data_IF_781471755792
#
_entry.id   IF_781471755792
#
_cell.length_a   1.000
_cell.length_b   1.000
_cell.length_c   1.000
_cell.angle_alpha   90.00
_cell.angle_beta   90.00
_cell.angle_gamma   90.00
#
_symmetry.space_group_name_H-M   'P 1'
#
loop_
_entity.id
_entity.type
_entity.pdbx_description
1 polymer ?
#
# COMPACT_ATOMS: atom_id res chain seq x y z
N UNK A 1 11.98 -5.57 11.15
CA UNK A 1 10.14 -5.93 11.21
C UNK A 1 9.89 -6.36 9.95
N UNK A 2 8.87 -7.40 9.94
CA UNK A 2 8.65 -8.07 8.67
C UNK A 2 7.10 -7.93 8.28
N UNK A 3 7.04 -8.08 7.16
CA UNK A 3 5.20 -8.01 6.70
C UNK A 3 5.33 -8.84 5.77
N UNK A 4 3.58 -9.18 5.31
CA UNK A 4 3.76 -10.02 4.10
C UNK A 4 2.13 -8.91 3.35
N UNK A 5 2.67 -7.95 2.81
CA UNK A 5 1.68 -6.87 1.59
C UNK A 5 0.92 -8.12 1.17
N UNK A 6 -0.61 -8.30 0.80
CA UNK A 6 -1.45 -9.59 0.28
C UNK A 6 -1.75 -8.74 -0.93
N UNK A 7 -2.70 -9.01 -1.65
CA UNK A 7 -3.41 -8.70 -3.08
C UNK A 7 -5.02 -8.19 -2.62
N UNK A 8 -5.49 -7.42 -3.60
CA UNK A 8 -7.33 -7.48 -3.68
C UNK A 8 -7.43 -8.21 -4.73
N UNK A 9 -8.30 -8.07 -5.09
CA UNK A 9 -9.10 -8.24 -5.86
C UNK A 9 -10.45 -7.74 -6.41
N UNK A 10 -11.43 -7.12 -7.22
CA UNK A 10 -13.04 -6.43 -7.26
C UNK A 10 -14.01 -7.84 -7.71
N UNK A 11 -14.31 -7.56 -6.87
CA UNK A 11 -15.65 -8.66 -6.93
C UNK A 11 -17.17 -7.81 -7.75
N UNK A 12 -17.14 -7.61 -8.94
CA UNK A 12 -18.03 -6.83 -9.57
C UNK A 12 -17.23 -5.66 -9.53
N UNK A 13 -17.32 -4.87 -10.89
CA UNK A 13 -16.77 -3.84 -11.46
C UNK A 13 -17.79 -3.35 -12.42
N UNK A 14 -18.99 -2.35 -12.02
CA UNK A 14 -19.49 -1.54 -12.70
C UNK A 14 -19.11 0.22 -12.62
N UNK A 15 -18.52 0.46 -14.06
CA UNK A 15 -18.54 1.81 -14.94
C UNK A 15 -19.95 2.43 -14.77
N UNK A 16 -20.05 3.88 -13.61
CA UNK A 16 -21.39 4.43 -13.40
C UNK A 16 -21.46 5.52 -14.33
N UNK A 17 -20.08 6.28 -14.48
CA UNK A 17 -20.17 7.12 -15.23
C UNK A 17 -19.21 7.82 -15.48
N UNK A 18 -18.95 8.70 -16.71
CA UNK A 18 -17.56 9.17 -17.11
C UNK A 18 -17.68 10.69 -15.90
N UNK A 19 -16.79 11.34 -16.18
CA UNK A 19 -16.46 12.16 -15.45
C UNK A 19 -15.87 13.55 -16.20
N UNK A 20 -16.49 14.55 -16.39
CA UNK A 20 -15.63 15.59 -16.92
C UNK A 20 -14.11 15.94 -16.95
N UNK A 21 -13.55 15.34 -15.37
CA UNK A 21 -12.26 15.13 -15.46
C UNK A 21 -11.38 14.46 -16.32
N UNK A 22 -11.46 13.46 -16.55
CA UNK A 22 -11.84 12.51 -17.91
C UNK A 22 -11.62 10.82 -16.69
N UNK A 23 -11.75 10.63 -15.50
CA UNK A 23 -12.28 9.65 -15.16
C UNK A 23 -13.03 9.18 -14.96
N UNK A 24 -13.47 7.72 -14.63
CA UNK A 24 -14.84 7.21 -14.14
C UNK A 24 -15.14 7.05 -13.01
N UNK A 25 -16.32 7.01 -12.69
CA UNK A 25 -16.72 6.25 -11.54
C UNK A 25 -17.18 4.95 -11.37
N UNK A 26 -16.90 4.60 -10.15
CA UNK A 26 -17.05 3.05 -10.47
C UNK A 26 -17.39 2.34 -9.13
N UNK A 27 -17.88 1.50 -8.81
CA UNK A 27 -18.68 0.92 -7.95
C UNK A 27 -17.96 -0.74 -8.08
N UNK A 28 -17.29 -1.22 -6.60
CA UNK A 28 -17.02 -2.42 -6.78
C UNK A 28 -16.86 -2.70 -5.11
N UNK A 29 -16.56 -4.25 -5.17
CA UNK A 29 -16.32 -4.73 -3.54
C UNK A 29 -14.48 -5.24 -3.70
N UNK A 30 -13.88 -4.40 -3.04
CA UNK A 30 -12.23 -4.58 -2.77
C UNK A 30 -12.53 -5.30 -1.68
N UNK A 31 -11.88 -7.12 -2.22
CA UNK A 31 -12.18 -7.96 -1.44
C UNK A 31 -10.60 -8.46 -1.33
N UNK A 32 -9.85 -8.96 0.44
CA UNK A 32 -8.34 -8.95 0.50
C UNK A 32 -8.02 -10.40 0.00
N UNK A 33 -6.36 -10.91 -0.60
CA UNK A 33 -6.77 -12.37 -1.06
C UNK A 33 -5.27 -12.54 -0.57
N UNK A 34 -4.88 -13.87 0.18
CA UNK A 34 -3.17 -14.12 0.33
C UNK A 34 -2.60 -15.08 -0.46
N UNK A 35 -2.33 -13.83 -1.35
CA UNK A 35 -1.40 -13.67 -1.74
C UNK A 35 -0.46 -12.74 -1.92
N UNK A 36 0.60 -13.21 -1.75
CA UNK A 36 1.88 -12.03 -0.84
C UNK A 36 3.01 -11.54 -1.43
N UNK A 37 3.01 -10.24 -1.31
CA UNK A 37 4.54 -9.93 -0.85
C UNK A 37 5.17 -10.44 0.18
N UNK A 38 6.60 -10.05 0.59
CA UNK A 38 7.26 -10.09 1.85
C UNK A 38 8.26 -8.73 1.91
N UNK A 39 7.88 -7.99 2.84
CA UNK A 39 8.78 -6.69 3.05
C UNK A 39 9.25 -6.66 4.52
N UNK A 40 10.20 -6.05 4.69
CA UNK A 40 11.20 -6.16 5.69
C UNK A 40 12.00 -4.41 6.23
N UNK A 41 12.13 -3.96 7.05
CA UNK A 41 12.45 -2.87 7.42
C UNK A 41 13.35 -3.28 8.89
N UNK A 42 14.51 -2.45 8.41
CA UNK A 42 15.60 -2.68 9.88
C UNK A 42 16.32 -1.31 9.50
N UNK A 43 16.49 -0.53 10.67
CA UNK A 43 17.36 0.60 10.86
C UNK A 43 18.78 0.46 10.23
N UNK A 44 19.19 1.48 9.59
CA UNK A 44 20.62 1.54 9.18
C UNK A 44 21.45 2.07 10.36
N UNK A 45 22.72 1.27 9.61
CA UNK A 45 23.99 1.43 10.74
C UNK A 45 24.69 2.78 10.10
N UNK A 46 24.47 2.89 8.92
CA UNK A 46 24.83 4.09 7.73
C UNK A 46 23.80 5.32 8.04
N UNK A 47 24.18 6.23 8.54
CA UNK A 47 23.63 7.56 7.96
C UNK A 47 24.26 8.36 6.85
N UNK A 48 24.68 7.41 5.44
CA UNK A 48 25.48 8.36 4.40
C UNK A 48 23.82 8.81 3.47
N UNK A 49 22.59 7.81 3.78
CA UNK A 49 21.63 7.68 2.91
C UNK A 49 20.51 7.49 4.09
N UNK A 50 19.19 7.68 3.65
CA UNK A 50 18.10 8.40 4.36
C UNK A 50 17.77 6.89 4.30
N UNK A 51 17.69 5.93 2.71
CA UNK A 51 17.53 4.74 2.92
C UNK A 51 18.07 3.84 1.91
N UNK A 52 17.81 2.85 2.15
CA UNK A 52 19.01 1.42 1.24
C UNK A 52 17.74 0.10 0.45
N UNK A 53 17.16 0.11 -0.82
CA UNK A 53 16.29 -0.62 -1.21
C UNK A 53 16.73 -1.68 -1.62
N UNK A 54 16.63 -2.76 -1.12
CA UNK A 54 16.88 -4.17 -1.77
C UNK A 54 15.91 -4.75 -2.38
N UNK A 55 15.77 -4.90 -3.98
CA UNK A 55 14.36 -5.99 -4.14
C UNK A 55 14.96 -6.87 -4.76
N UNK A 56 13.76 -8.22 -4.72
CA UNK A 56 14.10 -9.41 -5.14
C UNK A 56 12.92 -9.93 -5.64
N UNK A 57 12.86 -11.04 -6.05
CA UNK A 57 11.90 -11.38 -6.97
C UNK A 57 11.66 -11.00 -7.92
N UNK A 58 10.53 -10.58 -8.71
CA UNK A 58 10.06 -9.99 -10.09
C UNK A 58 10.51 -8.49 -9.93
N UNK A 59 11.04 -8.24 -10.79
CA UNK A 59 11.78 -7.22 -11.34
C UNK A 59 10.78 -5.63 -11.39
N UNK A 60 10.58 -5.05 -10.65
CA UNK A 60 10.18 -3.40 -10.74
C UNK A 60 10.92 -2.62 -11.35
N UNK A 61 10.63 -2.21 -12.81
CA UNK A 61 11.23 -0.97 -13.26
C UNK A 61 11.14 0.69 -12.88
N UNK A 62 12.29 1.26 -12.96
CA UNK A 62 12.03 2.37 -12.48
C UNK A 62 13.10 2.74 -11.61
N UNK A 63 13.30 3.87 -11.09
CA UNK A 63 14.40 4.08 -9.85
C UNK A 63 13.88 4.09 -8.63
N UNK A 64 14.79 3.75 -7.55
CA UNK A 64 14.25 2.85 -6.40
C UNK A 64 12.98 4.17 -5.63
N UNK A 65 13.81 5.35 -5.80
CA UNK A 65 12.89 6.64 -5.42
C UNK A 65 11.67 6.78 -5.79
N UNK A 66 11.35 5.85 -6.89
CA UNK A 66 9.48 5.74 -7.50
C UNK A 66 9.16 4.81 -6.94
N UNK A 67 9.52 3.60 -6.29
CA UNK A 67 8.84 2.71 -5.69
C UNK A 67 8.12 3.19 -4.05
N UNK A 68 6.44 2.47 -4.63
CA UNK A 68 6.01 3.33 -3.24
C UNK A 68 6.55 2.82 -2.07
N UNK A 69 7.09 2.15 -1.91
CA UNK A 69 7.26 1.77 -0.30
C UNK A 69 8.38 2.97 -0.09
N UNK A 70 9.50 3.49 -0.78
CA UNK A 70 10.67 4.28 -0.72
C UNK A 70 9.38 5.71 -0.44
N UNK A 71 8.45 5.88 -0.86
CA UNK A 71 7.65 7.07 -0.85
C UNK A 71 6.82 7.16 0.23
N UNK A 72 6.50 6.34 0.73
CA UNK A 72 6.10 5.46 2.39
C UNK A 72 6.88 6.09 3.03
N UNK A 73 8.07 5.33 3.35
CA UNK A 73 9.30 5.66 4.08
C UNK A 73 9.57 7.42 3.91
N UNK A 74 9.57 8.17 3.09
CA UNK A 74 10.15 9.53 3.05
C UNK A 74 8.73 10.26 3.20
N UNK A 75 7.59 10.38 3.26
CA UNK A 75 6.43 10.51 3.25
C UNK A 75 6.57 10.41 5.39
N UNK A 76 6.59 9.32 5.57
CA UNK A 76 6.74 9.54 7.18
C UNK A 76 7.63 9.97 7.76
N UNK A 77 9.07 10.17 7.32
CA UNK A 77 9.92 10.54 7.98
C UNK A 77 10.40 12.28 7.48
N UNK A 78 9.29 12.68 6.33
CA UNK A 78 9.11 14.14 6.67
C UNK A 78 8.56 14.88 8.22
N UNK A 79 7.53 13.75 8.47
CA UNK A 79 7.19 14.45 9.44
C UNK A 79 7.29 14.37 10.87
N UNK A 80 7.99 12.56 11.20
CA UNK A 80 8.83 12.33 12.20
C UNK A 80 9.92 11.97 12.24
N UNK A 81 10.72 12.53 11.24
CA UNK A 81 12.22 12.31 11.20
C UNK A 81 12.66 11.62 11.87
N UNK A 82 12.57 10.00 10.84
CA UNK A 82 12.83 8.51 11.21
C UNK A 82 14.27 8.67 10.55
N UNK A 83 15.26 7.76 11.27
CA UNK A 83 16.78 7.45 11.46
C UNK A 83 16.09 6.22 10.19
N UNK A 84 17.64 6.88 8.91
CA UNK A 84 17.74 5.33 8.08
C UNK A 84 17.48 4.35 8.10
N UNK A 85 17.16 3.61 6.53
CA UNK A 85 16.59 2.49 6.96
C UNK A 85 16.99 1.17 5.60
N UNK A 86 17.88 0.23 5.86
CA UNK A 86 16.91 -0.63 5.21
C UNK A 86 16.10 -1.27 4.62
N UNK A 87 15.60 -1.52 3.56
CA UNK A 87 14.02 -2.11 2.65
C UNK A 87 14.39 -3.05 2.40
N UNK A 88 13.87 -4.24 2.77
CA UNK A 88 13.84 -5.68 1.91
C UNK A 88 12.84 -5.98 1.02
N UNK A 89 12.79 -5.76 -0.23
CA UNK A 89 11.09 -5.94 -0.48
C UNK A 89 11.47 -7.69 -1.92
N UNK A 90 10.90 -8.36 -1.35
CA UNK A 90 10.31 -9.61 -2.02
C UNK A 90 8.99 -9.42 -3.01
N UNK A 91 9.14 -8.90 -4.57
CA UNK A 91 7.99 -9.61 -4.95
C UNK A 91 7.81 -10.48 -5.81
N UNK A 92 6.69 -11.07 -5.08
CA UNK A 92 5.78 -12.44 -5.59
C UNK A 92 4.92 -12.01 -6.55
N UNK A 93 3.93 -10.85 -6.06
CA UNK A 93 2.78 -10.13 -6.76
C UNK A 93 3.16 -9.67 -8.27
N UNK A 94 2.57 -9.77 -9.68
CA UNK A 94 2.88 -8.63 -10.75
C UNK A 94 2.92 -7.17 -10.47
N UNK A 95 3.58 -6.54 -11.10
CA UNK A 95 3.38 -5.38 -10.94
C UNK A 95 2.21 -4.69 -12.23
N UNK A 96 1.45 -3.82 -12.40
CA UNK A 96 -0.06 -3.66 -13.56
C UNK A 96 -1.01 -4.58 -13.65
N UNK A 97 -1.26 -5.60 -12.77
CA UNK A 97 -2.24 -6.79 -13.05
C UNK A 97 -3.25 -5.96 -12.22
N UNK A 98 -3.74 -5.28 -11.71
CA UNK A 98 -4.86 -4.54 -11.05
C UNK A 98 -4.89 -5.34 -9.93
N UNK A 99 -4.07 -6.24 -9.15
CA UNK A 99 -4.18 -6.89 -8.16
C UNK A 99 -3.75 -5.76 -6.79
N UNK A 100 -3.43 -4.40 -6.62
CA UNK A 100 -3.22 -3.41 -6.24
C UNK A 100 -1.53 -3.73 -5.43
N UNK A 101 -0.50 -4.71 -6.02
CA UNK A 101 0.29 -4.97 -4.84
C UNK A 101 1.57 -4.26 -4.43
N UNK A 102 1.85 -2.96 -5.72
CA UNK A 102 2.37 -1.72 -4.71
C UNK A 102 1.95 -1.18 -3.75
N UNK A 103 0.59 -0.83 -4.01
CA UNK A 103 -0.12 0.03 -2.98
C UNK A 103 -0.14 -0.77 -1.86
N UNK A 104 -0.80 -2.18 -1.68
CA UNK A 104 -0.29 -3.04 -0.84
C UNK A 104 0.91 -2.62 -0.09
N UNK A 105 2.08 -2.88 -0.54
CA UNK A 105 3.31 -2.69 -0.60
C UNK A 105 3.93 -1.43 0.58
N UNK A 106 3.47 -0.32 -0.12
CA UNK A 106 2.98 1.16 0.60
C UNK A 106 2.35 1.05 2.16
N UNK A 107 1.11 0.54 1.65
CA UNK A 107 0.59 0.07 2.94
C UNK A 107 0.89 -0.28 4.43
N UNK A 108 1.36 -1.98 4.15
CA UNK A 108 2.45 -1.83 4.61
C UNK A 108 3.37 -1.70 5.33
N UNK A 109 4.18 -0.31 4.34
CA UNK A 109 5.08 0.39 5.13
C UNK A 109 5.07 1.53 5.86
N UNK A 110 3.82 1.92 5.63
CA UNK A 110 3.22 2.84 6.62
C UNK A 110 3.06 2.37 8.14
N UNK A 111 2.43 0.73 7.65
CA UNK A 111 2.37 0.05 9.09
C UNK A 111 3.17 -0.30 10.15
N UNK A 112 4.32 -1.14 9.12
CA UNK A 112 5.49 -1.18 9.78
C UNK A 112 6.18 -0.24 10.53
N UNK A 113 6.32 1.00 9.42
CA UNK A 113 7.47 2.38 9.92
C UNK A 113 6.22 3.06 11.40
N UNK A 114 4.94 2.85 11.56
CA UNK A 114 4.52 2.71 12.69
C UNK A 114 4.51 2.50 14.04
N UNK A 115 4.50 0.94 13.54
CA UNK A 115 5.19 -0.23 14.68
C UNK A 115 6.28 -0.48 15.05
N UNK A 116 7.67 -0.36 14.25
CA UNK A 116 8.68 -0.41 14.58
C UNK A 116 9.35 0.58 15.18
N UNK A 117 9.29 1.50 15.13
CA UNK A 117 9.05 3.20 16.13
C UNK A 117 7.98 3.74 16.46
N UNK A 118 7.40 3.02 16.99
CA UNK A 118 6.08 3.18 17.62
C UNK A 118 5.41 4.74 17.85
N UNK A 119 5.34 4.99 16.46
CA UNK A 119 4.37 6.48 16.60
C UNK A 119 3.24 7.07 16.66
N UNK A 120 2.76 6.16 17.39
CA UNK A 120 1.10 6.42 17.90
C UNK A 120 0.32 6.79 16.82
N UNK A 121 0.17 7.04 15.41
CA UNK A 121 -0.42 6.99 14.36
C UNK A 121 -1.77 6.07 14.19
N UNK A 122 -2.86 6.71 14.30
CA UNK A 122 -3.89 6.20 14.31
C UNK A 122 -4.24 5.58 13.12
N UNK A 123 -4.87 4.69 12.54
CA UNK A 123 -5.48 3.92 11.81
C UNK A 123 -6.39 4.70 10.42
N UNK A 124 -7.26 5.75 11.30
CA UNK A 124 -7.35 6.95 10.22
C UNK A 124 -6.46 8.06 9.98
N UNK A 125 -5.42 7.94 10.61
CA UNK A 125 -4.63 9.04 9.72
C UNK A 125 -3.29 8.10 8.82
N UNK A 126 -3.11 6.79 9.24
CA UNK A 126 -2.62 6.24 8.04
C UNK A 126 -3.58 6.13 7.19
N UNK A 127 -4.64 5.87 6.71
CA UNK A 127 -5.23 6.03 5.84
C UNK A 127 -5.40 6.94 4.82
N UNK A 128 -4.78 8.41 5.55
CA UNK A 128 -5.07 9.55 5.13
C UNK A 128 -3.52 9.76 4.58
N UNK A 129 -2.71 9.30 5.40
CA UNK A 129 -1.39 9.10 4.04
C UNK A 129 -1.20 8.49 2.87
N UNK A 130 -1.58 6.46 3.11
CA UNK A 130 -1.77 6.25 2.16
C UNK A 130 -2.59 6.26 1.10
N UNK A 131 -3.34 7.31 1.04
CA UNK A 131 -4.45 8.05 -0.02
C UNK A 131 -3.64 8.99 -0.68
N UNK A 132 -2.65 9.46 -0.52
CA UNK A 132 -1.19 10.04 -0.77
C UNK A 132 -1.09 9.49 -1.83
N UNK A 133 -0.09 8.41 -1.39
CA UNK A 133 0.28 7.49 -2.34
C UNK A 133 -0.16 7.32 -3.64
N UNK A 134 -1.79 6.62 -3.20
CA UNK A 134 -1.98 6.15 -4.52
C UNK A 134 -3.61 5.62 -4.24
N UNK A 135 -4.40 5.47 -5.33
CA UNK A 135 -6.33 5.22 -4.75
C UNK A 135 -6.56 3.92 -3.74
N UNK A 136 -5.93 3.08 -4.06
CA UNK A 136 -5.61 2.07 -3.91
C UNK A 136 -5.21 1.49 -2.00
N UNK A 137 -3.92 2.38 -1.96
CA UNK A 137 -3.37 1.79 -0.89
C UNK A 137 -4.30 2.72 0.16
N UNK A 138 -5.13 3.59 0.11
CA UNK A 138 -5.70 3.32 1.73
C UNK A 138 -6.48 2.02 2.27
N UNK A 139 -7.16 1.44 1.13
CA UNK A 139 -8.07 0.02 1.41
C UNK A 139 -7.08 -1.18 2.20
N UNK A 140 -6.01 -1.20 1.88
CA UNK A 140 -5.13 -1.83 2.14
C UNK A 140 -4.36 -1.80 3.87
N UNK A 141 -4.72 -0.21 4.29
CA UNK A 141 -4.61 0.06 6.20
C UNK A 141 -5.25 -0.76 7.07
N UNK A 142 -6.60 -0.95 6.71
CA UNK A 142 -7.92 -1.98 7.17
C UNK A 142 -7.93 -3.08 6.84
N UNK A 143 -7.84 -3.33 5.36
CA UNK A 143 -7.40 -4.57 4.60
C UNK A 143 -8.02 -5.46 5.29
N UNK A 144 -9.55 -5.00 4.80
CA UNK A 144 -10.83 -5.92 4.57
C UNK A 144 -11.69 -6.00 3.99
N UNK A 145 -12.81 -6.44 3.36
CA UNK A 145 -13.49 -6.49 2.33
C UNK A 145 -14.35 -5.11 2.87
N UNK A 146 -14.34 -4.03 1.41
CA UNK A 146 -14.85 -2.70 1.17
C UNK A 146 -16.21 -2.51 -0.07
N UNK A 147 -16.83 -1.94 0.03
CA UNK A 147 -17.68 -1.17 -0.67
C UNK A 147 -16.90 -0.42 -1.49
N UNK A 148 -16.40 -0.15 -2.62
CA UNK A 148 -15.69 1.44 -3.72
C UNK A 148 -16.44 1.92 -3.98
N UNK A 149 -16.76 2.94 -4.16
CA UNK A 149 -17.41 4.05 -5.36
C UNK A 149 -16.67 5.46 -5.58
N UNK A 150 -16.86 5.93 -6.30
CA UNK A 150 -16.13 7.05 -6.94
C UNK A 150 -15.32 6.78 -8.05
N UNK A 151 -13.55 7.20 -7.71
CA UNK A 151 -12.46 6.50 -8.30
C UNK A 151 -11.85 5.44 -7.66
N UNK A 152 -12.92 4.50 -6.66
CA UNK A 152 -12.08 3.81 -5.79
C UNK A 152 -11.60 4.43 -4.66
N UNK A 153 -12.35 5.39 -4.23
CA UNK A 153 -11.40 5.93 -2.71
C UNK A 153 -12.90 6.74 -2.27
N UNK A 154 -13.98 5.73 -2.18
CA UNK A 154 -15.14 6.22 -1.44
C UNK A 154 -15.12 4.92 -1.00
N UNK A 155 -15.21 4.81 0.56
CA UNK A 155 -15.34 3.38 0.99
C UNK A 155 -16.74 2.92 1.65
N UNK A 156 -17.50 1.82 1.69
CA UNK A 156 -18.30 1.45 2.87
C UNK A 156 -18.40 0.40 3.18
N UNK A 157 -18.39 -0.14 4.45
CA UNK A 157 -18.41 -1.68 5.16
C UNK A 157 -19.32 -2.42 4.63
N UNK A 158 -18.29 -3.89 4.44
CA UNK A 158 -19.50 -4.65 3.91
C UNK A 158 -18.59 -6.30 4.65
N UNK A 159 -19.79 -6.59 5.09
CA UNK A 159 -19.91 -7.88 5.44
C UNK A 159 -19.63 -8.86 4.32
N UNK A 160 -18.58 -9.41 4.27
CA UNK A 160 -18.46 -10.34 3.20
C UNK A 160 -17.01 -11.81 3.30
N UNK A 161 -17.35 -12.72 3.30
CA UNK A 161 -16.38 -13.84 3.13
C UNK A 161 -16.89 -14.79 2.13
N UNK A 162 -15.63 -14.83 1.56
CA UNK A 162 -15.61 -16.28 0.62
C UNK A 162 -15.04 -17.38 0.87
N UNK A 163 -14.59 -17.52 2.15
CA UNK A 163 -14.46 -18.64 2.54
C UNK A 163 -15.97 -19.93 2.75
N UNK A 164 -15.44 -20.87 1.51
CA UNK A 164 -16.19 -22.06 1.12
C UNK A 164 -15.82 -23.03 2.06
#
# INVERSE_FOLDING_TARGET
MLAFPNIKINLGLSITEKRPDGYHNLETVFYPVALEDALEIRTSPNADRKFTLHQHGMEIAGNPEDNLVVKAYLLMDKEFHLPPIEIHLYKHIPSGAGLGGGSSDAAFMLKLLNDHYQLGVSEEQLEVYAATLGADCAFFIKNRPIFAEGIGNIFSPVELSLNG
#
